data_IF_014603942152
#
_entry.id   IF_014603942152
#
_cell.length_a   1.000
_cell.length_b   1.000
_cell.length_c   1.000
_cell.angle_alpha   90.00
_cell.angle_beta   90.00
_cell.angle_gamma   90.00
#
_symmetry.space_group_name_H-M   'P 1'
#
loop_
_entity.id
_entity.type
_entity.pdbx_description
1 polymer ?
#
# COMPACT_ATOMS: atom_id res chain seq x y z
N UNK A 1 13.18 -28.47 -2.78
CA UNK A 1 12.88 -27.34 -2.31
C UNK A 1 12.83 -26.51 -3.18
N UNK A 2 11.36 -26.56 -3.65
CA UNK A 2 10.38 -25.40 -5.11
C UNK A 2 11.24 -24.30 -4.04
N UNK A 3 11.73 -23.26 -5.00
CA UNK A 3 12.12 -22.00 -4.95
C UNK A 3 10.93 -21.36 -4.95
N UNK A 4 10.24 -20.74 -4.24
CA UNK A 4 9.09 -19.93 -3.90
C UNK A 4 9.11 -18.54 -4.68
N UNK A 5 8.49 -18.36 -5.86
CA UNK A 5 8.77 -17.33 -6.67
C UNK A 5 8.34 -16.09 -6.09
N UNK A 6 9.25 -15.33 -5.89
CA UNK A 6 8.70 -14.14 -5.11
C UNK A 6 7.43 -13.45 -5.41
N UNK A 7 6.81 -12.79 -4.19
CA UNK A 7 4.90 -12.93 -4.33
C UNK A 7 5.10 -11.23 -5.04
N UNK A 8 4.63 -11.48 -6.93
CA UNK A 8 4.23 -10.07 -7.60
C UNK A 8 3.85 -9.02 -6.39
N UNK A 9 4.20 -7.82 -6.50
CA UNK A 9 3.07 -6.56 -6.56
C UNK A 9 2.00 -6.52 -7.50
N UNK A 10 1.87 -6.68 -8.94
CA UNK A 10 0.91 -6.55 -9.83
C UNK A 10 -0.22 -7.70 -9.48
N UNK A 11 -1.51 -7.52 -9.70
CA UNK A 11 -2.33 -8.84 -9.49
C UNK A 11 -3.92 -8.09 -8.92
N UNK A 12 -4.64 -9.78 -8.75
CA UNK A 12 -5.64 -9.38 -7.71
C UNK A 12 -5.37 -10.06 -6.50
N UNK A 13 -6.12 -9.23 -5.57
CA UNK A 13 -6.32 -9.64 -3.97
C UNK A 13 -6.73 -11.24 -4.00
N UNK A 14 -5.75 -11.90 -3.44
CA UNK A 14 -5.93 -12.97 -2.83
C UNK A 14 -7.13 -13.23 -2.12
N UNK A 15 -7.10 -12.26 -0.67
CA UNK A 15 -8.04 -12.23 -0.04
C UNK A 15 -9.26 -10.74 -0.16
N UNK A 16 -10.78 -11.28 0.08
CA UNK A 16 -11.58 -10.50 0.02
C UNK A 16 -11.46 -9.07 1.28
N UNK A 17 -12.19 -8.48 1.29
CA UNK A 17 -12.22 -7.43 2.50
C UNK A 17 -13.18 -7.86 3.61
N UNK A 18 -13.99 -8.82 3.28
CA UNK A 18 -14.30 -9.41 4.34
C UNK A 18 -13.38 -10.29 5.53
N UNK A 19 -12.69 -11.18 5.00
CA UNK A 19 -11.26 -11.61 5.11
C UNK A 19 -10.31 -10.76 5.41
N UNK A 20 -9.83 -9.88 5.48
CA UNK A 20 -9.38 -9.34 5.81
C UNK A 20 -9.65 -8.32 7.23
N UNK A 21 -11.16 -7.96 6.99
CA UNK A 21 -11.39 -7.63 7.94
C UNK A 21 -11.33 -8.61 9.40
N UNK A 22 -12.38 -9.86 9.22
CA UNK A 22 -11.98 -10.71 9.97
C UNK A 22 -10.46 -10.76 10.61
N UNK A 23 -9.69 -11.09 9.98
CA UNK A 23 -8.61 -11.02 10.42
C UNK A 23 -7.80 -10.15 11.20
N UNK A 24 -7.91 -8.92 10.52
CA UNK A 24 -7.78 -8.00 11.46
C UNK A 24 -8.60 -7.14 12.93
N UNK A 25 -9.66 -7.55 13.00
CA UNK A 25 -10.55 -7.99 14.44
C UNK A 25 -9.78 -8.86 15.40
N UNK A 26 -9.91 -10.22 14.79
CA UNK A 26 -9.09 -11.54 15.16
C UNK A 26 -7.95 -11.36 16.10
N UNK A 27 -7.24 -10.60 15.75
CA UNK A 27 -6.37 -9.40 16.83
C UNK A 27 -6.49 -8.84 17.90
N UNK A 28 -7.45 -8.78 17.89
CA UNK A 28 -7.91 -7.90 19.06
C UNK A 28 -7.34 -6.31 19.35
N UNK A 29 -6.44 -5.71 18.15
CA UNK A 29 -5.85 -4.71 17.57
C UNK A 29 -7.20 -3.28 17.37
N UNK A 30 -7.24 -2.34 18.12
CA UNK A 30 -8.00 -1.15 18.28
C UNK A 30 -6.99 -0.12 17.00
N UNK A 31 -8.09 -0.07 16.35
CA UNK A 31 -7.49 0.85 14.94
C UNK A 31 -7.77 2.47 15.20
N UNK A 32 -7.04 3.30 15.19
CA UNK A 32 -7.30 4.81 15.23
C UNK A 32 -7.81 5.10 13.55
N UNK A 33 -8.56 4.83 13.81
CA UNK A 33 -8.97 5.81 12.11
C UNK A 33 -9.87 6.83 12.40
N UNK A 34 -10.18 7.46 11.33
CA UNK A 34 -11.05 8.60 11.10
C UNK A 34 -12.39 8.24 11.58
N UNK A 35 -13.28 9.34 12.49
CA UNK A 35 -14.43 8.91 13.19
C UNK A 35 -15.37 8.28 12.02
N UNK A 36 -15.36 8.29 11.10
CA UNK A 36 -16.41 8.39 10.01
C UNK A 36 -16.01 6.85 9.00
N UNK A 37 -14.68 6.00 9.18
CA UNK A 37 -14.10 4.89 8.57
C UNK A 37 -14.04 3.90 10.01
N UNK A 38 -14.65 2.93 9.51
CA UNK A 38 -14.28 1.31 9.87
C UNK A 38 -13.11 0.53 9.02
N UNK A 39 -12.77 -0.45 9.94
CA UNK A 39 -11.65 -1.53 9.65
C UNK A 39 -12.48 -2.18 8.09
N UNK A 40 -13.53 -2.24 8.38
CA UNK A 40 -14.26 -3.30 7.02
C UNK A 40 -14.74 -1.65 5.59
N UNK A 41 -14.12 -0.43 6.15
CA UNK A 41 -14.35 0.94 5.03
C UNK A 41 -12.94 0.95 4.28
N UNK A 42 -11.87 0.42 5.37
CA UNK A 42 -10.56 0.56 4.79
C UNK A 42 -10.43 -0.83 3.89
N UNK A 43 -10.67 -1.62 4.61
CA UNK A 43 -10.30 -3.42 3.73
C UNK A 43 -11.00 -3.16 2.05
N UNK A 44 -12.53 -2.67 1.73
CA UNK A 44 -12.49 -2.17 1.21
C UNK A 44 -12.35 -2.07 -0.03
N UNK A 45 -11.77 -0.62 0.69
CA UNK A 45 -10.81 0.65 -0.52
C UNK A 45 -9.67 -0.05 -0.81
N UNK A 46 -9.18 -0.69 -0.23
CA UNK A 46 -7.76 -1.39 -0.33
C UNK A 46 -8.12 -2.73 -1.61
N UNK A 47 -8.88 -3.03 -1.28
CA UNK A 47 -9.58 -4.13 -2.50
C UNK A 47 -9.95 -3.66 -3.85
N UNK A 48 -10.33 -2.62 -3.89
CA UNK A 48 -11.10 -1.81 -4.72
C UNK A 48 -9.99 -1.01 -5.35
N UNK A 49 -9.55 -0.12 -4.88
CA UNK A 49 -8.48 0.72 -5.58
C UNK A 49 -7.68 -0.43 -6.09
N UNK A 50 -7.05 -1.23 -5.22
CA UNK A 50 -5.67 -2.31 -5.91
C UNK A 50 -6.55 -2.91 -7.07
N UNK A 51 -7.52 -3.51 -6.99
CA UNK A 51 -8.34 -3.97 -8.43
C UNK A 51 -8.02 -3.24 -9.59
N UNK A 52 -8.61 -1.94 -9.24
CA UNK A 52 -8.55 -0.70 -10.58
C UNK A 52 -7.15 -0.71 -11.01
N UNK A 53 -6.19 -0.62 -10.15
CA UNK A 53 -4.97 -0.46 -10.56
C UNK A 53 -4.27 -1.62 -10.75
N UNK A 54 -4.29 -2.57 -10.37
CA UNK A 54 -3.55 -3.69 -10.95
C UNK A 54 -2.90 -4.36 -10.27
N UNK A 55 -2.82 -3.73 -8.85
CA UNK A 55 -2.22 -4.39 -7.84
C UNK A 55 -3.44 -5.47 -6.43
N UNK A 56 -1.90 -5.81 -6.18
CA UNK A 56 -2.56 -7.01 -4.84
C UNK A 56 -2.96 -5.98 -3.62
N UNK A 57 -4.54 -5.06 -3.48
CA UNK A 57 -4.52 -4.76 -2.12
C UNK A 57 -4.57 -5.29 -0.73
N UNK A 58 -4.84 -6.57 -1.29
CA UNK A 58 -4.75 -7.08 -0.23
C UNK A 58 -3.00 -6.79 0.87
N UNK A 59 -2.26 -6.99 -0.57
CA UNK A 59 -0.86 -6.89 0.04
C UNK A 59 -0.26 -5.41 0.59
N UNK A 60 -1.31 -4.32 0.11
CA UNK A 60 -0.72 -2.97 -0.16
C UNK A 60 -1.57 -2.74 1.34
N UNK A 61 -2.75 -3.62 2.15
CA UNK A 61 -3.30 -3.12 3.53
C UNK A 61 -2.13 -3.90 4.17
N UNK A 62 -1.59 -5.34 3.77
CA UNK A 62 -0.53 -5.80 5.21
C UNK A 62 0.39 -4.77 5.27
N UNK A 63 0.80 -4.18 4.27
CA UNK A 63 1.61 -3.05 4.12
C UNK A 63 1.61 -1.80 5.47
N UNK A 64 0.39 -1.68 5.08
CA UNK A 64 -0.04 -0.72 6.04
C UNK A 64 -0.43 -0.99 7.43
N UNK A 65 -0.64 -1.89 7.64
CA UNK A 65 -0.37 -2.45 8.95
C UNK A 65 0.87 -2.45 9.79
N UNK A 66 1.84 -2.54 8.81
CA UNK A 66 3.00 -2.26 9.59
C UNK A 66 3.86 -1.14 9.96
N UNK A 67 3.21 -0.40 8.17
CA UNK A 67 3.55 0.93 8.56
C UNK A 67 2.92 1.99 9.34
N UNK A 68 2.12 1.50 10.05
CA UNK A 68 0.89 2.55 10.56
C UNK A 68 1.08 1.28 11.94
N UNK A 69 1.56 0.79 12.57
CA UNK A 69 1.31 0.09 13.63
C UNK A 69 0.47 -0.45 13.84
N UNK A 70 -0.47 -1.49 13.21
CA UNK A 70 -1.81 -1.79 13.00
C UNK A 70 -2.99 -0.72 13.09
N UNK A 71 -2.54 0.38 12.06
CA UNK A 71 -3.58 1.73 12.38
C UNK A 71 -3.92 2.51 13.09
N UNK A 72 -2.75 2.56 14.32
CA UNK A 72 -2.81 3.33 15.38
C UNK A 72 -2.24 4.70 15.08
N UNK A 73 -1.37 4.88 13.92
CA UNK A 73 -0.73 5.99 13.69
C UNK A 73 -0.87 6.44 12.23
N UNK A 74 -2.46 7.10 11.95
CA UNK A 74 -2.96 7.45 10.40
C UNK A 74 -3.17 8.36 10.56
N UNK A 75 -2.89 9.65 11.09
CA UNK A 75 -2.80 11.21 10.46
C UNK A 75 -2.70 11.27 9.17
N UNK A 76 -3.47 12.38 8.81
CA UNK A 76 -3.40 12.78 7.41
C UNK A 76 -4.15 11.68 6.69
N UNK A 77 -4.50 10.50 6.88
CA UNK A 77 -5.03 9.29 5.60
C UNK A 77 -3.71 8.81 5.16
N UNK A 78 -2.41 8.96 6.01
CA UNK A 78 -1.22 8.28 4.88
C UNK A 78 -0.87 7.70 5.83
N UNK A 79 -1.00 6.15 5.15
CA UNK A 79 -0.92 4.70 5.72
C UNK A 79 0.34 3.50 5.27
N UNK A 80 0.92 4.66 4.82
CA UNK A 80 2.35 3.51 4.01
C UNK A 80 3.30 4.88 3.92
N UNK A 81 3.33 5.89 4.51
CA UNK A 81 4.57 6.40 5.27
C UNK A 81 5.19 7.76 4.05
N UNK A 82 4.33 7.72 3.12
CA UNK A 82 4.46 8.29 1.91
C UNK A 82 4.83 9.83 2.06
N UNK A 83 6.16 10.59 1.54
CA UNK A 83 6.58 11.72 1.39
C UNK A 83 7.38 11.85 2.93
N UNK A 84 7.69 11.03 4.07
CA UNK A 84 8.29 11.03 5.03
C UNK A 84 10.03 11.03 4.37
N UNK A 85 10.66 11.44 5.51
CA UNK A 85 11.58 12.12 4.80
C UNK A 85 12.47 12.70 6.23
N UNK A 86 12.94 11.35 6.50
CA UNK A 86 14.10 11.35 8.73
C UNK A 86 14.75 12.43 7.85
N UNK A 87 15.39 12.60 7.17
CA UNK A 87 16.77 13.37 7.00
C UNK A 87 16.40 14.86 6.91
N UNK A 88 15.36 15.02 6.41
CA UNK A 88 14.96 16.78 5.65
C UNK A 88 13.69 16.91 6.55
N UNK A 89 13.46 16.32 7.73
CA UNK A 89 12.33 16.71 8.65
C UNK A 89 10.87 16.78 8.03
N UNK A 90 10.76 16.28 6.78
CA UNK A 90 9.55 16.35 6.25
C UNK A 90 8.12 15.45 6.80
N UNK A 91 7.26 16.03 7.41
CA UNK A 91 6.52 15.18 7.86
C UNK A 91 5.27 14.62 6.37
N UNK A 92 4.86 12.97 6.20
CA UNK A 92 4.47 12.59 5.35
C UNK A 92 3.51 13.28 4.70
N UNK A 93 3.11 12.92 3.67
CA UNK A 93 1.68 13.85 2.66
C UNK A 93 0.54 13.51 3.75
N UNK A 94 -0.11 15.10 3.58
CA UNK A 94 -1.38 14.35 4.26
C UNK A 94 -2.76 14.15 2.72
N UNK A 95 -3.74 13.57 3.38
CA UNK A 95 -4.44 13.39 2.07
C UNK A 95 -6.27 13.43 3.04
N UNK A 96 -7.00 14.19 1.35
CA UNK A 96 -7.85 14.20 1.99
C UNK A 96 -9.11 13.11 2.48
N UNK A 97 -9.01 12.21 2.09
CA UNK A 97 -9.80 11.07 2.79
C UNK A 97 -8.92 9.91 2.62
N UNK A 98 -9.77 8.82 3.15
CA UNK A 98 -8.93 7.39 3.45
C UNK A 98 -8.66 6.92 2.53
N UNK A 99 -9.80 7.13 1.01
CA UNK A 99 -9.79 6.55 -0.05
C UNK A 99 -8.81 7.30 -0.73
N UNK A 100 -8.39 8.37 -0.95
CA UNK A 100 -7.24 9.39 -1.27
C UNK A 100 -5.86 8.82 -0.69
N UNK A 101 -5.90 8.38 0.19
CA UNK A 101 -4.67 8.14 0.93
C UNK A 101 -4.32 6.58 0.27
N UNK A 102 -5.30 5.49 0.07
CA UNK A 102 -4.76 4.35 -0.22
C UNK A 102 -4.94 4.58 -1.45
N UNK A 103 -5.23 5.29 -2.34
CA UNK A 103 -5.13 5.26 -3.60
C UNK A 103 -4.16 5.90 -3.91
N UNK A 104 -3.30 7.11 -3.69
CA UNK A 104 -1.77 7.11 -3.47
C UNK A 104 -0.85 6.24 -3.64
N UNK A 105 -1.05 5.31 -2.37
CA UNK A 105 -0.10 4.26 -1.99
C UNK A 105 -0.49 3.16 -3.13
N UNK A 106 -1.36 2.58 -3.38
CA UNK A 106 -1.60 1.74 -4.69
C UNK A 106 -0.54 2.30 -5.84
N UNK A 107 -1.13 3.63 -6.45
CA UNK A 107 -0.52 4.68 -7.80
C UNK A 107 0.77 3.93 -7.63
N UNK A 108 1.62 4.35 -6.86
CA UNK A 108 2.33 4.11 -6.28
C UNK A 108 3.08 2.88 -6.01
N UNK A 109 2.44 2.03 -5.74
CA UNK A 109 3.36 0.50 -5.58
C UNK A 109 3.00 0.16 -7.08
N UNK A 110 2.19 0.33 -7.68
CA UNK A 110 1.76 0.20 -9.24
C UNK A 110 3.69 0.79 -10.44
N UNK A 111 3.47 1.83 -9.97
CA UNK A 111 5.10 2.60 -10.90
C UNK A 111 6.01 1.72 -10.08
N UNK A 112 6.51 1.39 -9.27
CA UNK A 112 7.08 0.48 -8.55
C UNK A 112 7.41 -1.08 -9.26
N UNK A 113 5.91 -1.27 -9.96
CA UNK A 113 5.73 -2.73 -10.35
C UNK A 113 6.16 -2.81 -11.91
N UNK A 114 5.35 -1.86 -12.40
CA UNK A 114 5.16 -1.48 -13.80
C UNK A 114 5.60 -0.24 -14.58
N UNK A 115 6.66 -0.63 -15.54
CA UNK A 115 7.57 0.15 -16.27
C UNK A 115 6.85 0.80 -17.23
N UNK A 116 5.28 -0.07 -17.67
CA UNK A 116 4.68 1.33 -18.64
C UNK A 116 3.30 1.95 -17.66
N UNK A 117 3.86 2.03 -16.87
CA UNK A 117 2.94 2.55 -16.08
C UNK A 117 2.77 4.36 -16.06
N UNK A 118 1.94 5.36 -16.94
CA UNK A 118 2.15 6.23 -16.89
C UNK A 118 0.61 7.37 -16.06
N UNK A 119 0.72 8.48 -15.81
CA UNK A 119 -0.23 9.05 -15.31
C UNK A 119 -1.62 9.02 -15.92
N UNK A 120 -1.08 9.08 -17.50
CA UNK A 120 -2.20 9.22 -17.83
C UNK A 120 -3.36 7.64 -18.08
N UNK A 121 -2.45 6.62 -17.87
CA UNK A 121 -3.26 5.29 -17.83
C UNK A 121 -3.11 5.06 -16.49
N UNK A 122 -4.15 5.80 -15.38
CA UNK A 122 -3.90 5.36 -14.23
C UNK A 122 -5.40 5.04 -14.31
N UNK A 123 -6.16 4.36 -13.73
CA UNK A 123 -7.85 3.98 -13.27
C UNK A 123 -8.78 5.50 -13.13
N UNK A 124 -7.95 5.95 -12.04
CA UNK A 124 -8.22 7.37 -11.31
C UNK A 124 -6.84 8.51 -11.08
N UNK A 125 -7.28 9.84 -11.63
CA UNK A 125 -6.52 10.75 -11.79
C UNK A 125 -5.45 10.81 -10.65
N UNK A 126 -4.24 10.90 -10.60
CA UNK A 126 -2.81 10.62 -9.73
C UNK A 126 -3.15 11.62 -9.12
N UNK A 127 -2.93 11.42 -7.37
CA UNK A 127 -3.22 12.12 -6.60
C UNK A 127 -2.01 13.51 -6.40
N UNK A 128 -2.69 14.99 -6.61
CA UNK A 128 -1.50 15.87 -7.06
C UNK A 128 -0.79 15.82 -6.04
N UNK A 129 -0.92 15.36 -4.77
CA UNK A 129 -0.37 15.41 -3.16
C UNK A 129 1.06 14.32 -3.51
N UNK A 130 0.52 13.36 -3.84
CA UNK A 130 1.77 11.85 -4.37
C UNK A 130 3.15 12.27 -4.55
N UNK A 131 3.24 13.43 -5.35
CA UNK A 131 4.74 13.58 -6.11
C UNK A 131 4.57 15.14 -5.72
N UNK A 132 4.26 16.10 -5.07
CA UNK A 132 4.06 17.50 -4.56
C UNK A 132 2.46 17.98 -5.17
N UNK A 133 1.75 19.35 -4.63
CA UNK A 133 0.54 20.00 -4.89
C UNK A 133 0.99 20.39 -6.27
N UNK A 134 2.07 20.13 -7.27
CA UNK A 134 1.01 20.67 -8.51
C UNK A 134 1.05 19.47 -9.62
N UNK A 135 -0.22 19.53 -9.90
CA UNK A 135 -0.72 18.24 -11.02
C UNK A 135 -0.21 18.25 -11.97
N UNK A 136 0.63 18.82 -12.41
CA UNK A 136 1.36 18.97 -13.65
C UNK A 136 2.31 18.50 -13.89
N UNK A 137 3.38 19.04 -12.84
CA UNK A 137 4.63 18.58 -11.99
C UNK A 137 4.42 16.76 -11.59
N UNK A 138 3.37 16.46 -10.76
CA UNK A 138 3.53 15.32 -10.49
C UNK A 138 3.05 14.41 -11.44
N UNK A 139 2.38 14.69 -12.19
CA UNK A 139 1.90 13.27 -13.32
C UNK A 139 3.63 13.63 -13.81
N UNK A 140 4.13 14.41 -14.35
CA UNK A 140 5.70 14.30 -15.05
C UNK A 140 7.01 13.37 -13.90
N UNK A 141 6.85 13.37 -12.58
CA UNK A 141 7.38 13.28 -11.79
C UNK A 141 7.24 11.73 -11.58
N UNK A 142 5.87 10.78 -11.44
CA UNK A 142 5.12 9.85 -11.66
C UNK A 142 5.47 9.24 -12.71
N UNK A 143 5.57 9.66 -13.89
CA UNK A 143 6.08 8.98 -15.18
C UNK A 143 7.56 8.74 -15.70
N UNK A 144 8.51 9.61 -14.86
CA UNK A 144 10.02 9.60 -14.51
C UNK A 144 10.49 8.84 -13.32
N UNK A 145 9.45 8.76 -12.47
CA UNK A 145 10.18 7.93 -11.17
C UNK A 145 11.32 6.86 -11.32
N UNK A 146 12.17 7.32 -10.71
CA UNK A 146 13.17 6.80 -10.52
C UNK A 146 13.86 5.06 -10.48
N UNK A 147 12.38 4.26 -9.84
CA UNK A 147 12.28 3.22 -9.33
C UNK A 147 11.06 2.66 -10.34
N UNK A 148 10.44 3.14 -10.79
CA UNK A 148 9.31 2.59 -11.93
C UNK A 148 9.97 1.19 -12.77
N UNK A 149 9.10 0.05 -12.30
CA UNK A 149 9.43 -0.97 -13.10
C UNK A 149 10.18 -1.81 -12.46
N UNK A 150 10.86 -0.89 -11.89
CA UNK A 150 12.54 -1.95 -11.19
C UNK A 150 12.07 -2.73 -10.00
N UNK A 151 10.77 -2.83 -9.32
CA UNK A 151 10.35 -3.82 -8.07
C UNK A 151 9.19 -4.31 -8.34
N UNK A 152 9.20 -5.07 -9.43
CA UNK A 152 7.74 -5.86 -9.35
C UNK A 152 7.76 -6.73 -8.51
N UNK A 153 8.16 -7.15 -7.42
CA UNK A 153 8.30 -7.97 -6.49
C UNK A 153 8.28 -7.32 -4.69
N UNK A 154 7.22 -8.03 -4.23
CA UNK A 154 7.26 -7.50 -2.63
C UNK A 154 8.56 -8.27 -1.92
N UNK A 155 8.95 -9.39 -2.54
CA UNK A 155 10.15 -9.38 -1.58
C UNK A 155 11.37 -8.55 -2.15
N UNK A 156 11.13 -7.55 -2.76
CA UNK A 156 12.55 -6.68 -3.26
C UNK A 156 12.01 -5.23 -2.65
N UNK A 157 10.71 -5.22 -1.73
CA UNK A 157 10.50 -4.06 -1.42
C UNK A 157 11.39 -3.45 0.61
N UNK A 158 12.88 -3.52 -0.21
CA UNK A 158 14.04 -3.09 1.04
C UNK A 158 15.14 -2.59 0.53
N UNK A 159 15.80 -2.41 1.20
CA UNK A 159 17.22 -2.30 0.51
C UNK A 159 16.93 -1.21 -0.08
N UNK A 160 16.36 0.08 0.85
CA UNK A 160 16.45 1.59 -0.09
C UNK A 160 15.29 1.51 -1.67
N UNK A 161 14.94 0.71 -1.60
CA UNK A 161 13.40 0.62 -2.71
C UNK A 161 12.23 1.10 -1.72
N UNK A 162 11.11 0.62 -1.17
CA UNK A 162 10.45 1.50 -0.23
C UNK A 162 10.65 2.25 0.55
N UNK A 163 11.44 1.03 1.44
CA UNK A 163 12.24 1.66 3.13
C UNK A 163 13.51 1.22 2.75
N UNK A 164 14.15 1.57 3.65
CA UNK A 164 15.81 1.56 4.11
C UNK A 164 16.01 -0.10 4.94
N UNK A 165 15.06 -0.32 5.27
CA UNK A 165 15.25 -1.56 6.34
C UNK A 165 15.48 -3.16 5.10
N UNK A 166 16.24 -3.82 5.64
CA UNK A 166 16.57 -5.15 4.76
C UNK A 166 15.47 -6.09 4.77
N UNK A 167 15.11 -6.03 6.54
CA UNK A 167 13.70 -7.12 6.55
C UNK A 167 12.80 -6.43 6.27
N UNK A 168 12.28 -5.36 5.75
CA UNK A 168 11.19 -4.41 5.18
C UNK A 168 10.46 -5.73 4.79
N UNK A 169 10.93 -6.39 4.06
CA UNK A 169 9.63 -7.22 3.09
C UNK A 169 9.51 -8.18 3.64
N UNK A 170 10.21 -8.76 4.30
CA UNK A 170 10.08 -10.05 5.34
C UNK A 170 9.02 -9.86 6.29
N UNK A 171 8.85 -8.62 6.80
CA UNK A 171 7.65 -8.24 7.75
C UNK A 171 6.34 -8.06 7.19
N UNK A 172 6.39 -7.39 6.22
CA UNK A 172 4.81 -7.27 5.35
C UNK A 172 4.53 -8.78 4.89
N UNK A 173 5.38 -9.29 4.16
CA UNK A 173 5.08 -10.73 3.87
C UNK A 173 4.68 -11.64 5.17
N UNK A 174 5.39 -11.38 5.97
CA UNK A 174 4.95 -12.34 7.70
C UNK A 174 3.60 -11.24 7.99
N UNK A 175 2.99 -10.54 8.01
CA UNK A 175 1.70 -9.76 8.35
C UNK A 175 0.52 -10.84 7.21
N UNK A 176 1.20 -10.76 5.71
CA UNK A 176 0.00 -11.16 4.58
C UNK A 176 0.08 -12.97 4.87
N UNK A 177 1.23 -13.53 5.56
CA UNK A 177 1.30 -14.72 5.60
C UNK A 177 -0.10 -15.53 6.27
N UNK A 178 0.19 -13.97 7.88
CA UNK A 178 -0.42 -14.41 8.48
C UNK A 178 -2.58 -14.40 8.55
N UNK A 179 -2.84 -13.26 7.56
CA UNK A 179 -3.93 -12.72 7.04
C UNK A 179 -4.23 -13.91 6.50
N UNK A 180 -3.53 -14.70 5.44
CA UNK A 180 -3.96 -16.03 4.69
C UNK A 180 -3.76 -17.18 5.59
N UNK A 181 -3.40 -17.47 6.45
CA UNK A 181 -3.35 -18.82 7.55
C UNK A 181 -4.96 -18.75 8.35
N UNK A 182 -5.15 -17.37 8.51
CA UNK A 182 -6.63 -16.72 9.15
C UNK A 182 -7.87 -17.74 8.32
N UNK A 183 -6.92 -16.77 6.80
CA UNK A 183 -8.36 -17.25 5.92
C UNK A 183 -9.21 -18.82 6.02
N UNK A 184 -7.87 -19.13 5.55
CA UNK A 184 -7.32 -20.36 5.47
C UNK A 184 -8.12 -21.30 6.56
N UNK A 185 -8.62 -21.37 7.47
CA UNK A 185 -9.21 -21.87 8.60
C UNK A 185 -10.56 -21.62 8.97
N UNK A 186 -10.93 -20.58 7.68
CA UNK A 186 -12.87 -20.29 7.93
C UNK A 186 -13.17 -20.21 6.78
N UNK A 187 -12.89 -20.95 5.24
CA UNK A 187 -13.11 -21.09 3.98
C UNK A 187 -13.99 -22.61 4.30
#
# INVERSE_FOLDING_TARGET
>A
MAQLGGVPVSGESALTAAQITAWFESTGTHANLPADTTIADLAQIYVEEGAAEHVRGDLAFAQSVLETGSFNETRGNNYSGIGNCDSCGEKGYAFPSPRDGVRAQVQLLRSYADPDSRAANLAHPLDPTLFGSDPVGAAARYDTFFLKGKVPLWNQMGNGNWATSTTYAAKVLGVYAKMLAFASTRG
#
